data_IF_557608658401
#
_entry.id   IF_557608658401
#
_cell.length_a   1.000
_cell.length_b   1.000
_cell.length_c   1.000
_cell.angle_alpha   90.00
_cell.angle_beta   90.00
_cell.angle_gamma   90.00
#
_symmetry.space_group_name_H-M   'P 1'
#
loop_
_entity.id
_entity.type
_entity.pdbx_description
1 polymer ?
#
# COMPACT_ATOMS: atom_id res chain seq x y z
N UNK A 1 8.27 5.68 10.60
CA UNK A 1 9.75 5.21 11.18
C UNK A 1 9.74 5.71 12.77
N UNK A 2 9.16 5.71 13.81
CA UNK A 2 9.27 6.13 15.20
C UNK A 2 8.18 5.06 15.72
N UNK A 3 8.87 4.25 16.90
CA UNK A 3 7.83 3.83 17.80
C UNK A 3 8.75 2.10 18.35
N UNK A 4 10.40 2.08 18.30
CA UNK A 4 10.89 1.27 18.61
C UNK A 4 11.24 1.65 19.88
N UNK A 5 10.82 0.41 21.16
CA UNK A 5 11.61 1.10 23.08
C UNK A 5 13.29 1.32 22.75
N UNK A 6 12.99 1.94 23.47
CA UNK A 6 14.79 2.85 24.11
C UNK A 6 15.89 2.08 23.56
N UNK A 7 15.99 0.73 23.70
CA UNK A 7 17.03 -0.15 23.20
C UNK A 7 16.93 -0.69 22.28
N UNK A 8 15.90 -0.42 21.22
CA UNK A 8 15.85 -0.46 19.95
C UNK A 8 16.33 0.50 19.37
N UNK A 9 16.00 1.51 19.49
CA UNK A 9 16.20 3.22 19.12
C UNK A 9 17.65 3.23 19.82
N UNK A 10 18.43 2.89 20.69
CA UNK A 10 19.95 3.02 21.01
C UNK A 10 20.81 2.09 20.20
N UNK A 11 20.13 1.42 20.03
CA UNK A 11 20.85 -0.07 18.78
C UNK A 11 20.44 0.47 17.33
N UNK A 12 20.30 1.25 17.43
CA UNK A 12 19.95 2.14 15.48
C UNK A 12 18.94 0.95 14.98
N UNK A 13 18.36 0.34 15.54
CA UNK A 13 17.41 -0.99 14.80
C UNK A 13 15.64 -0.63 14.64
N UNK A 14 15.18 0.44 14.92
CA UNK A 14 14.13 1.07 14.78
C UNK A 14 13.56 0.67 12.76
N UNK A 15 14.28 0.46 12.03
CA UNK A 15 13.73 0.21 10.66
C UNK A 15 13.40 -1.47 10.97
N UNK A 16 12.68 -1.91 9.69
CA UNK A 16 12.17 -3.17 9.64
C UNK A 16 13.25 -3.48 8.69
N UNK A 17 13.40 -5.00 8.83
CA UNK A 17 14.38 -5.94 7.92
C UNK A 17 13.79 -5.77 6.81
N UNK A 18 12.73 -6.47 6.68
CA UNK A 18 11.83 -6.31 5.22
C UNK A 18 11.12 -5.59 5.33
N UNK A 19 11.19 -5.32 3.27
CA UNK A 19 10.64 -4.23 2.87
C UNK A 19 8.89 -4.53 2.77
N UNK A 20 8.62 -5.78 2.81
CA UNK A 20 7.38 -6.06 3.02
C UNK A 20 6.95 -5.99 4.20
N UNK A 21 7.21 -5.91 5.83
CA UNK A 21 6.29 -5.35 6.89
C UNK A 21 6.91 -3.68 6.91
N UNK A 22 7.03 -3.30 6.63
CA UNK A 22 7.36 -1.71 6.41
C UNK A 22 5.90 -1.75 5.52
N UNK A 23 6.43 -2.23 4.87
CA UNK A 23 4.64 -1.68 3.18
C UNK A 23 3.49 -2.22 3.92
N UNK A 24 3.50 -3.08 5.02
CA UNK A 24 2.59 -3.30 5.14
C UNK A 24 1.76 -2.24 6.22
N UNK A 25 2.65 -1.45 6.71
CA UNK A 25 2.46 -0.65 7.91
C UNK A 25 1.32 0.55 6.68
N UNK A 26 2.43 1.13 6.18
CA UNK A 26 1.51 1.87 4.42
C UNK A 26 0.81 1.82 4.55
N UNK A 27 0.29 0.48 3.93
CA UNK A 27 -1.04 -0.35 3.46
C UNK A 27 -2.00 -0.41 4.15
N UNK A 28 -1.67 -0.71 5.58
CA UNK A 28 -2.81 -0.58 6.69
C UNK A 28 -3.62 0.91 6.45
N UNK A 29 -2.28 2.04 7.12
CA UNK A 29 -2.91 3.22 6.76
C UNK A 29 -3.86 3.53 5.80
N UNK A 30 -3.27 3.36 3.92
CA UNK A 30 -4.00 3.50 3.28
C UNK A 30 -5.52 2.47 3.20
N UNK A 31 -5.48 1.63 3.06
CA UNK A 31 -6.46 0.81 2.85
C UNK A 31 -7.61 0.15 3.90
N UNK A 32 -6.73 -0.07 5.19
CA UNK A 32 -7.71 -0.64 6.23
C UNK A 32 -8.52 1.08 6.61
N UNK A 33 -7.50 1.83 7.05
CA UNK A 33 -8.03 3.06 7.91
C UNK A 33 -8.46 3.92 6.92
N UNK A 34 -7.65 4.49 5.68
CA UNK A 34 -8.01 5.56 4.90
C UNK A 34 -8.90 5.15 3.53
N UNK A 35 -9.42 3.64 3.60
CA UNK A 35 -10.32 3.55 2.78
C UNK A 35 -11.59 3.31 2.93
N UNK A 36 -11.43 3.30 4.79
CA UNK A 36 -12.85 2.67 5.22
C UNK A 36 -13.99 3.77 5.44
N UNK A 37 -15.12 3.26 5.25
CA UNK A 37 -16.29 4.26 6.00
C UNK A 37 -16.37 4.67 6.89
N UNK A 38 -16.30 3.72 8.27
CA UNK A 38 -15.91 4.30 9.36
C UNK A 38 -14.97 5.45 9.31
N UNK A 39 -13.80 5.50 8.96
CA UNK A 39 -12.82 6.81 8.74
C UNK A 39 -13.66 8.21 8.39
N UNK A 40 -14.09 7.38 7.22
CA UNK A 40 -14.90 9.07 5.96
C UNK A 40 -16.46 9.28 6.52
N UNK A 41 -16.90 8.59 7.88
CA UNK A 41 -18.10 9.03 8.53
C UNK A 41 -17.75 10.18 8.97
N UNK A 42 -16.19 10.15 10.17
CA UNK A 42 -15.96 11.24 10.62
C UNK A 42 -15.48 12.58 10.00
N UNK A 43 -14.52 11.93 8.98
CA UNK A 43 -13.66 13.44 8.25
C UNK A 43 -14.72 13.97 6.91
N UNK A 44 -15.85 13.22 6.67
CA UNK A 44 -16.09 13.46 5.24
C UNK A 44 -16.69 14.83 5.66
N UNK A 45 -17.34 15.47 6.65
CA UNK A 45 -18.17 16.55 6.82
C UNK A 45 -16.70 17.59 6.79
N UNK A 46 -15.77 17.64 7.24
CA UNK A 46 -14.62 18.47 7.57
C UNK A 46 -13.70 18.74 6.24
N UNK A 47 -14.18 17.78 5.18
CA UNK A 47 -13.60 17.97 3.88
C UNK A 47 -14.69 18.67 2.96
N UNK A 48 -15.52 18.63 3.32
CA UNK A 48 -16.67 19.30 2.70
C UNK A 48 -16.72 20.90 2.81
N UNK A 49 -16.37 21.12 4.34
CA UNK A 49 -16.14 22.46 4.13
C UNK A 49 -15.03 22.98 3.95
N UNK A 50 -13.77 22.83 4.03
CA UNK A 50 -12.36 22.97 3.06
C UNK A 50 -12.73 22.91 1.17
N UNK A 51 -13.22 22.62 1.45
CA UNK A 51 -13.35 21.95 -0.18
C UNK A 51 -14.57 21.81 -0.96
N UNK A 52 -15.35 22.83 -1.52
CA UNK A 52 -16.87 23.23 -2.16
C UNK A 52 -16.91 22.31 -3.30
N UNK A 53 -16.07 21.56 -4.18
CA UNK A 53 -16.48 21.13 -4.75
C UNK A 53 -16.82 19.12 -4.48
N UNK A 54 -16.72 19.41 -3.09
CA UNK A 54 -17.13 17.99 -2.36
C UNK A 54 -18.80 18.26 -1.64
N UNK A 55 -19.14 19.45 -1.52
CA UNK A 55 -20.61 20.56 -0.96
C UNK A 55 -21.92 19.37 -1.51
N UNK A 56 -21.49 18.98 -2.19
CA UNK A 56 -23.00 18.44 -2.96
C UNK A 56 -22.50 16.83 -3.60
N UNK A 57 -21.75 16.69 -3.08
CA UNK A 57 -21.49 15.52 -3.50
C UNK A 57 -21.59 14.18 -1.79
N UNK A 58 -22.72 12.99 -2.05
CA UNK A 58 -23.16 12.39 -0.60
C UNK A 58 -21.61 11.76 -0.42
N UNK A 59 -21.62 11.15 0.42
CA UNK A 59 -20.75 10.24 1.36
C UNK A 59 -20.76 9.18 0.95
N UNK A 60 -21.50 8.57 0.47
CA UNK A 60 -21.98 6.97 -0.51
C UNK A 60 -21.43 6.88 -1.72
N UNK A 61 -21.63 8.58 -2.63
CA UNK A 61 -21.12 8.78 -3.80
C UNK A 61 -18.85 8.81 -3.43
N UNK A 62 -18.92 9.61 -2.72
CA UNK A 62 -17.79 9.71 -2.30
C UNK A 62 -16.66 8.19 -2.27
N UNK A 63 -17.42 7.91 -0.87
CA UNK A 63 -16.66 6.18 -0.49
C UNK A 63 -16.64 5.36 -1.93
N UNK A 64 -17.89 5.07 -2.54
CA UNK A 64 -17.81 4.44 -3.89
C UNK A 64 -16.86 4.61 -4.72
N UNK A 65 -16.58 6.05 -5.08
CA UNK A 65 -15.77 6.37 -6.01
C UNK A 65 -14.19 5.89 -5.48
N UNK A 66 -13.75 6.20 -4.14
CA UNK A 66 -12.23 5.77 -3.55
C UNK A 66 -12.33 4.30 -3.41
N UNK A 67 -13.41 3.87 -3.52
CA UNK A 67 -13.17 2.15 -3.71
C UNK A 67 -13.37 1.81 -4.64
N UNK A 68 -13.75 2.50 -6.00
CA UNK A 68 -14.45 2.15 -7.58
C UNK A 68 -12.90 0.86 -7.91
N UNK A 69 -13.06 -0.29 -8.23
CA UNK A 69 -12.23 -0.91 -9.20
C UNK A 69 -12.66 -0.35 -10.66
N UNK A 70 -11.24 -0.07 -10.76
CA UNK A 70 -10.91 0.44 -12.60
C UNK A 70 -9.37 -0.09 -12.50
N UNK A 71 -8.95 -1.01 -13.65
CA UNK A 71 -8.17 -1.20 -14.52
C UNK A 71 -6.87 0.35 -14.43
N UNK A 72 -5.77 0.51 -14.49
CA UNK A 72 -5.33 1.54 -14.55
C UNK A 72 -3.81 1.24 -15.04
N UNK A 73 -3.09 2.52 -15.90
CA UNK A 73 -2.01 2.27 -16.08
C UNK A 73 -0.22 2.19 -15.38
N UNK A 74 -0.95 3.21 -13.99
CA UNK A 74 -0.32 3.87 -13.10
C UNK A 74 -0.21 3.04 -11.96
N UNK A 75 0.64 1.89 -11.61
CA UNK A 75 0.76 2.13 -10.02
C UNK A 75 0.08 2.71 -8.81
N UNK A 76 0.77 3.32 -8.50
CA UNK A 76 0.51 4.44 -7.21
C UNK A 76 -0.89 4.82 -6.82
N UNK A 77 -1.74 4.79 -8.48
CA UNK A 77 -2.77 5.61 -8.11
C UNK A 77 -3.85 4.28 -8.16
N UNK A 78 -3.34 2.91 -8.56
CA UNK A 78 -3.93 1.89 -9.18
C UNK A 78 -5.26 1.88 -8.01
N UNK A 79 -6.41 1.21 -7.74
CA UNK A 79 -7.10 0.36 -6.81
C UNK A 79 -6.86 -0.86 -6.12
N UNK A 80 -7.47 -1.15 -4.83
CA UNK A 80 -6.81 -2.45 -4.29
C UNK A 80 -6.86 -3.11 -4.64
N UNK A 81 -7.73 -3.61 -5.55
CA UNK A 81 -8.19 -5.29 -6.39
C UNK A 81 -6.73 -4.91 -7.09
N UNK A 82 -6.46 -4.25 -8.25
CA UNK A 82 -5.44 -3.97 -9.05
C UNK A 82 -4.49 -3.77 -9.24
N UNK A 83 -4.24 -3.35 -7.64
CA UNK A 83 -2.45 -2.86 -7.60
C UNK A 83 -1.99 -4.19 -7.35
N UNK A 84 -2.48 -5.22 -6.94
CA UNK A 84 -1.36 -6.64 -6.86
C UNK A 84 -1.05 -7.20 -8.23
N UNK A 85 -2.03 -6.65 -9.60
CA UNK A 85 -1.83 -7.20 -10.69
C UNK A 85 -0.33 -6.26 -10.83
N UNK A 86 -0.17 -4.87 -10.86
CA UNK A 86 1.05 -4.19 -11.06
C UNK A 86 2.13 -5.06 -10.08
N UNK A 87 2.46 -5.28 -9.32
CA UNK A 87 3.37 -5.58 -8.48
C UNK A 87 3.45 -7.01 -9.44
N UNK A 88 2.97 -7.83 -9.65
CA UNK A 88 3.03 -9.23 -10.48
C UNK A 88 3.87 -9.13 -11.69
N UNK A 89 3.59 -7.91 -12.47
CA UNK A 89 3.89 -7.41 -13.55
C UNK A 89 5.56 -7.34 -13.14
N UNK A 90 6.12 -6.22 -12.61
CA UNK A 90 7.00 -6.21 -12.44
C UNK A 90 8.28 -7.22 -11.62
N UNK A 91 7.53 -7.90 -10.97
CA UNK A 91 8.18 -9.32 -10.23
C UNK A 91 8.45 -10.27 -11.71
N UNK A 92 7.68 -10.29 -12.17
CA UNK A 92 8.24 -11.12 -13.75
C UNK A 92 9.30 -10.74 -13.86
N UNK A 93 8.82 -9.42 -14.65
CA UNK A 93 9.98 -8.61 -15.23
C UNK A 93 11.68 -8.32 -15.02
N UNK A 94 11.35 -8.57 -13.24
CA UNK A 94 12.73 -8.67 -12.69
C UNK A 94 13.23 -9.86 -12.55
N UNK A 95 12.33 -11.27 -12.42
CA UNK A 95 12.59 -12.67 -12.09
C UNK A 95 13.16 -12.94 -13.84
N UNK A 96 12.85 -12.74 -15.02
CA UNK A 96 13.01 -12.83 -16.35
C UNK A 96 14.27 -12.29 -16.37
N UNK A 97 14.56 -10.91 -16.16
CA UNK A 97 16.22 -10.56 -16.86
C UNK A 97 16.83 -10.83 -15.91
N UNK A 98 16.60 -11.12 -14.65
CA UNK A 98 18.10 -11.84 -13.85
C UNK A 98 18.11 -13.20 -14.06
N UNK A 99 17.12 -13.68 -14.51
CA UNK A 99 17.12 -15.42 -14.82
C UNK A 99 17.57 -15.68 -16.29
N UNK A 100 18.39 -14.65 -17.23
CA UNK A 100 18.81 -14.12 -18.31
C UNK A 100 17.36 -15.23 -19.05
N UNK A 101 16.70 -14.53 -19.25
CA UNK A 101 15.32 -14.70 -20.17
C UNK A 101 15.01 -13.62 -20.74
N UNK A 102 15.19 -12.22 -20.22
CA UNK A 102 14.68 -11.01 -20.75
C UNK A 102 16.14 -9.96 -21.23
N UNK A 103 16.76 -9.84 -21.82
CA UNK A 103 17.52 -8.54 -22.39
C UNK A 103 16.84 -7.30 -22.06
N UNK A 104 17.92 -6.68 -21.16
CA UNK A 104 17.48 -5.24 -20.89
C UNK A 104 16.44 -4.17 -22.20
N UNK A 105 17.17 -4.53 -23.37
CA UNK A 105 17.04 -3.77 -24.53
C UNK A 105 15.57 -4.23 -24.93
N UNK A 106 14.92 -5.23 -24.28
CA UNK A 106 13.48 -5.82 -24.65
C UNK A 106 12.70 -5.56 -23.30
N UNK A 107 13.02 -5.22 -22.36
CA UNK A 107 12.41 -4.62 -21.15
C UNK A 107 10.63 -3.57 -21.33
N UNK A 108 11.26 -2.78 -22.12
CA UNK A 108 9.73 -1.96 -22.43
C UNK A 108 8.64 -2.79 -23.16
N UNK A 109 9.33 -3.50 -24.39
CA UNK A 109 7.94 -4.31 -24.93
C UNK A 109 7.64 -5.52 -24.18
N UNK A 110 8.22 -5.88 -23.27
CA UNK A 110 7.85 -6.76 -22.60
C UNK A 110 6.89 -6.47 -21.07
N UNK A 111 7.21 -5.59 -20.94
CA UNK A 111 6.28 -4.06 -19.74
C UNK A 111 5.03 -4.42 -20.50
N UNK A 112 5.09 -3.76 -21.87
CA UNK A 112 3.71 -3.16 -22.86
C UNK A 112 3.00 -4.41 -22.74
N UNK A 113 3.51 -5.75 -23.06
CA UNK A 113 2.83 -6.79 -23.50
C UNK A 113 2.34 -7.98 -22.10
N UNK A 114 2.89 -7.48 -21.13
CA UNK A 114 2.38 -7.81 -19.35
C UNK A 114 0.96 -6.89 -19.10
N UNK A 115 1.21 -5.50 -19.52
CA UNK A 115 0.27 -4.76 -18.96
C UNK A 115 -1.10 -4.88 -19.26
N UNK A 116 -0.82 -5.45 -21.17
CA UNK A 116 -2.14 -5.66 -21.70
C UNK A 116 -2.60 -7.09 -20.93
N UNK A 117 -2.05 -8.12 -21.11
CA UNK A 117 -2.42 -9.58 -20.40
C UNK A 117 -2.59 -9.17 -19.12
N UNK A 118 -2.40 -8.51 -17.99
CA UNK A 118 -2.68 -8.41 -16.88
C UNK A 118 -4.10 -6.95 -16.73
N UNK A 119 -3.72 -6.05 -17.14
CA UNK A 119 -4.53 -5.25 -16.91
C UNK A 119 -5.76 -4.52 -17.87
N UNK A 120 -4.90 -5.64 -18.82
CA UNK A 120 -6.15 -5.23 -20.03
C UNK A 120 -5.67 -3.71 -21.01
N UNK A 121 -4.76 -3.08 -20.83
CA UNK A 121 -4.48 -1.44 -21.27
C UNK A 121 -2.68 -1.80 -21.45
N UNK A 122 -2.61 -1.48 -22.84
CA UNK A 122 -1.17 -1.10 -23.30
C UNK A 122 -0.65 0.14 -23.04
N UNK A 123 0.38 0.54 -22.74
CA UNK A 123 0.91 1.94 -22.59
C UNK A 123 1.03 2.75 -24.25
N UNK A 124 1.08 4.12 -23.75
CA UNK A 124 1.27 4.49 -25.24
C UNK A 124 2.82 4.93 -25.67
N UNK A 125 3.41 4.86 -24.46
CA UNK A 125 4.74 5.41 -24.05
C UNK A 125 5.54 4.61 -22.98
N UNK A 126 7.02 4.62 -23.08
CA UNK A 126 7.58 4.36 -21.89
C UNK A 126 7.27 5.00 -20.41
N UNK A 127 6.65 6.30 -20.54
CA UNK A 127 6.37 7.09 -19.23
C UNK A 127 5.15 6.82 -18.75
N UNK A 128 4.16 6.38 -19.38
CA UNK A 128 3.38 5.41 -19.59
C UNK A 128 3.71 3.53 -18.58
N UNK A 129 4.94 3.37 -19.33
CA UNK A 129 5.18 1.60 -19.13
C UNK A 129 6.12 1.98 -18.26
N UNK A 130 7.28 1.35 -18.87
CA UNK A 130 8.55 0.92 -18.02
C UNK A 130 8.93 1.84 -17.08
N UNK A 131 9.13 3.53 -17.30
CA UNK A 131 9.73 4.50 -16.82
C UNK A 131 8.68 5.24 -15.59
N UNK A 132 7.72 4.24 -15.26
CA UNK A 132 6.88 5.59 -14.29
C UNK A 132 7.44 5.14 -13.02
N UNK A 133 7.81 3.98 -12.62
CA UNK A 133 8.71 3.68 -11.59
C UNK A 133 10.37 4.25 -10.89
N UNK A 134 10.50 4.34 -9.82
CA UNK A 134 12.09 4.63 -9.96
C UNK A 134 12.72 3.94 -9.49
N UNK A 135 12.22 2.50 -9.18
CA UNK A 135 13.08 1.85 -8.01
C UNK A 135 14.06 1.05 -8.78
N UNK A 136 13.81 0.77 -9.83
CA UNK A 136 15.07 -0.06 -10.53
C UNK A 136 16.36 1.20 -11.19
N UNK A 137 16.26 2.45 -11.30
CA UNK A 137 16.75 3.83 -11.36
C UNK A 137 17.38 3.97 -9.68
N UNK A 138 16.96 3.47 -8.69
CA UNK A 138 17.53 3.62 -7.42
C UNK A 138 17.97 2.59 -6.34
N UNK A 139 18.29 1.96 -7.61
CA UNK A 139 18.85 -0.17 -7.22
C UNK A 139 17.77 -0.83 -6.46
N UNK A 140 16.60 -0.52 -6.22
CA UNK A 140 15.60 -1.38 -5.32
C UNK A 140 15.29 -2.41 -6.37
N UNK A 141 16.80 -3.17 -6.45
CA UNK A 141 16.11 -4.64 -6.96
C UNK A 141 15.44 -5.58 -5.89
N UNK A 142 14.67 -6.67 -6.58
CA UNK A 142 13.93 -7.00 -5.43
C UNK A 142 12.65 -6.88 -4.54
N UNK A 143 12.53 -5.31 -4.67
CA UNK A 143 11.75 -4.73 -3.95
C UNK A 143 10.07 -4.67 -3.80
N UNK A 144 9.82 -4.95 -5.47
CA UNK A 144 8.41 -4.99 -5.37
C UNK A 144 7.45 -5.53 -5.12
N UNK A 145 7.51 -7.16 -4.76
CA UNK A 145 6.97 -8.25 -4.21
C UNK A 145 7.19 -7.51 -2.58
N UNK A 146 7.72 -6.71 -2.12
CA UNK A 146 7.43 -6.42 -0.72
C UNK A 146 5.44 -5.22 -0.45
N UNK A 147 5.13 -5.24 -2.04
CA UNK A 147 3.80 -4.19 -1.47
C UNK A 147 3.17 -5.31 -1.63
N UNK A 148 3.18 -6.73 -2.56
CA UNK A 148 1.76 -7.30 -1.96
C UNK A 148 2.40 -8.11 -0.95
N UNK A 149 2.84 -8.57 -0.47
CA UNK A 149 3.18 -9.16 0.67
C UNK A 149 2.71 -8.15 1.60
N UNK A 150 2.82 -7.01 1.82
CA UNK A 150 2.46 -5.86 2.67
C UNK A 150 1.37 -5.99 2.84
N UNK A 151 0.14 -6.21 1.40
CA UNK A 151 -0.97 -6.15 1.14
C UNK A 151 -1.25 -7.74 2.30
N UNK A 152 -0.94 -8.52 2.01
CA UNK A 152 -1.51 -9.68 2.83
C UNK A 152 -0.78 -9.52 4.42
N UNK A 153 0.17 -8.90 4.40
CA UNK A 153 0.56 -8.76 6.37
C UNK A 153 -0.14 -7.94 6.94
N UNK A 154 -0.91 -6.76 6.17
CA UNK A 154 -2.17 -5.38 6.80
C UNK A 154 -3.44 -6.08 6.99
N UNK A 155 -3.98 -7.12 6.23
CA UNK A 155 -5.37 -7.81 6.59
C UNK A 155 -4.85 -8.88 7.67
N UNK A 156 -3.66 -9.43 7.70
CA UNK A 156 -3.77 -10.35 9.29
C UNK A 156 -3.49 -9.68 10.73
N UNK A 157 -2.64 -8.50 9.97
CA UNK A 157 -2.55 -7.22 11.26
C UNK A 157 -4.42 -6.66 11.55
N UNK A 158 -5.19 -6.29 10.57
CA UNK A 158 -6.32 -5.91 10.53
C UNK A 158 -6.88 -6.87 11.38
N UNK A 159 -7.27 -8.42 11.61
CA UNK A 159 -8.12 -9.50 11.70
C UNK A 159 -7.27 -9.81 13.50
N UNK A 160 -5.53 -9.49 13.79
CA UNK A 160 -5.77 -9.29 15.19
C UNK A 160 -5.64 -8.34 15.97
N UNK A 161 -6.29 -6.84 15.18
CA UNK A 161 -6.43 -5.94 15.78
C UNK A 161 -8.12 -5.85 15.76
N UNK A 162 -8.84 -6.27 15.25
CA UNK A 162 -10.61 -6.71 15.51
C UNK A 162 -11.04 -7.65 16.42
N UNK A 163 -9.49 -8.58 16.53
CA UNK A 163 -9.99 -9.67 17.71
C UNK A 163 -9.85 -8.67 19.04
N UNK A 164 -8.94 -8.00 19.27
CA UNK A 164 -8.44 -7.62 20.48
C UNK A 164 -9.09 -5.82 20.91
N UNK A 165 -9.36 -5.33 19.47
CA UNK A 165 -9.91 -3.98 19.77
C UNK A 165 -11.23 -4.06 19.10
N UNK A 166 -12.19 -4.91 19.48
CA UNK A 166 -13.98 -4.84 18.77
C UNK A 166 -14.55 -4.08 18.38
N UNK A 167 -14.49 -3.17 19.08
CA UNK A 167 -14.60 -1.95 18.81
C UNK A 167 -14.33 -0.88 18.12
N UNK A 168 -13.14 -1.46 17.63
CA UNK A 168 -12.01 -0.64 16.44
C UNK A 168 -12.76 0.18 15.33
N UNK A 169 -13.60 -0.26 14.52
CA UNK A 169 -14.72 1.02 13.51
C UNK A 169 -15.17 2.10 14.53
N UNK A 170 -15.81 1.52 15.50
CA UNK A 170 -16.76 2.38 15.92
C UNK A 170 -15.90 3.70 16.92
N UNK A 171 -14.38 3.45 16.82
CA UNK A 171 -13.24 4.44 17.35
C UNK A 171 -13.05 5.15 16.59
N UNK A 172 -13.13 4.77 14.87
CA UNK A 172 -12.69 5.75 13.84
C UNK A 172 -13.79 6.11 13.72
N UNK A 173 -15.37 5.45 13.15
CA UNK A 173 -16.41 6.79 13.66
C UNK A 173 -16.26 8.28 14.21
N UNK A 174 -15.35 7.73 15.09
CA UNK A 174 -15.35 9.12 16.67
C UNK A 174 -13.87 9.67 16.37
N UNK A 175 -13.43 9.20 15.33
CA UNK A 175 -11.93 10.04 14.89
C UNK A 175 -10.96 9.82 15.88
N UNK A 176 -11.29 8.63 16.46
CA UNK A 176 -10.33 8.34 17.52
C UNK A 176 -9.10 7.23 17.20
N UNK A 177 -7.60 7.23 17.47
CA UNK A 177 -6.58 6.59 17.30
C UNK A 177 -5.94 6.14 18.15
N UNK A 178 -6.68 6.41 19.46
CA UNK A 178 -5.72 6.03 20.58
C UNK A 178 -4.88 4.49 20.90
N UNK A 179 -6.61 3.57 20.85
CA UNK A 179 -6.36 2.57 21.39
C UNK A 179 -5.59 1.56 19.91
N UNK A 180 -5.57 2.08 18.43
CA UNK A 180 -5.52 1.80 17.63
C UNK A 180 -3.25 1.87 17.81
N UNK A 181 -3.15 3.34 18.24
CA UNK A 181 -2.35 2.96 18.20
C UNK A 181 -0.80 2.80 19.43
N UNK A 182 -1.50 2.69 19.89
CA UNK A 182 -1.12 2.28 21.61
C UNK A 182 -1.16 0.16 21.04
N UNK A 183 -2.04 -0.20 20.10
CA UNK A 183 -2.05 -1.45 20.15
C UNK A 183 -0.86 -1.78 19.20
N UNK A 184 -0.81 -1.08 17.64
CA UNK A 184 0.68 -0.84 16.99
C UNK A 184 2.00 -0.47 17.65
N UNK A 185 1.87 -0.12 18.73
CA UNK A 185 3.24 0.66 19.72
C UNK A 185 3.52 -0.80 20.39
N UNK A 186 3.07 -1.65 20.86
CA UNK A 186 2.77 -2.57 21.55
C UNK A 186 3.10 -4.19 20.67
N UNK A 187 2.47 -4.40 19.90
CA UNK A 187 2.85 -5.57 19.44
C UNK A 187 3.48 -5.27 17.78
N UNK A 188 4.02 -4.55 17.30
CA UNK A 188 4.69 -4.35 16.37
C UNK A 188 6.05 -3.52 16.30
N UNK A 189 5.50 -1.61 16.51
CA UNK A 189 6.44 -0.60 16.39
C UNK A 189 8.01 -0.50 17.46
N UNK A 190 7.50 -1.28 18.37
CA UNK A 190 8.62 -1.37 19.29
C UNK A 190 9.42 -2.49 19.60
N UNK A 191 9.29 -3.51 17.93
CA UNK A 191 10.46 -4.74 18.11
C UNK A 191 10.84 -3.64 17.01
N UNK A 192 11.10 -3.06 16.09
CA UNK A 192 11.45 -2.21 15.21
C UNK A 192 12.22 -3.64 14.20
N UNK A 193 13.50 -3.75 13.70
CA UNK A 193 14.28 -5.08 13.45
C UNK A 193 14.51 -6.24 14.17
N UNK A 194 13.78 -6.40 15.61
CA UNK A 194 14.59 -7.09 16.02
C UNK A 194 14.17 -9.08 15.71
N UNK A 195 12.92 -9.06 14.99
CA UNK A 195 12.33 -10.28 14.26
C UNK A 195 12.58 -10.30 12.20
N UNK A 196 12.27 -11.41 12.10
CA UNK A 196 11.78 -11.51 10.54
C UNK A 196 10.47 -11.74 10.36
N UNK A 197 10.02 -11.22 9.21
CA UNK A 197 8.08 -11.27 8.94
C UNK A 197 8.12 -12.78 9.25
#
# INVERSE_FOLDING_TARGET
ASGGNDLVNAANMWGGIEGSFQESMARFNENIVGRSRAYWEYYYPQLQKEFKEFENISLDDFYLSMNAVRPSLRRITADEVTYGLHVILRYELERDCFGGKLEVGDLAKAWDDLSEKYLGMRPSNDTEGVLQDMHWAGDYIGYFQSYALGNIYCGQIREAILRDIPDFESQLRQGSFIQLNQWLDENVRQYGCCFTA
#
